data_IF_990438024442
#
_entry.id   IF_990438024442
#
_cell.length_a   1.000
_cell.length_b   1.000
_cell.length_c   1.000
_cell.angle_alpha   90.00
_cell.angle_beta   90.00
_cell.angle_gamma   90.00
#
_symmetry.space_group_name_H-M   'P 1'
#
loop_
_entity.id
_entity.type
_entity.pdbx_description
1 polymer ?
#
# COMPACT_ATOMS: atom_id res chain seq x y z
N UNK A 1 18.36 -10.37 -21.76
CA UNK A 1 18.36 -9.30 -21.21
C UNK A 1 17.20 -9.40 -19.65
N UNK A 2 17.70 -8.58 -18.78
CA UNK A 2 16.98 -8.31 -17.61
C UNK A 2 16.03 -7.38 -17.33
N UNK A 3 14.58 -7.11 -16.45
CA UNK A 3 14.33 -6.23 -15.84
C UNK A 3 14.53 -6.09 -14.35
N UNK A 4 15.24 -4.72 -14.29
CA UNK A 4 15.44 -4.55 -12.17
C UNK A 4 14.34 -3.92 -12.05
N UNK A 5 13.70 -4.85 -11.27
CA UNK A 5 12.78 -3.98 -10.35
C UNK A 5 12.94 -3.83 -8.89
N UNK A 6 12.86 -2.30 -8.01
CA UNK A 6 12.65 -2.55 -6.58
C UNK A 6 10.92 -2.05 -6.49
N UNK A 7 10.82 -2.92 -5.24
CA UNK A 7 9.67 -2.42 -4.54
C UNK A 7 10.25 -1.68 -2.81
N UNK A 8 10.20 -0.31 -3.35
CA UNK A 8 10.75 0.63 -1.88
C UNK A 8 9.55 0.87 -0.80
N UNK A 9 9.38 -0.45 -0.35
CA UNK A 9 8.21 -0.57 0.95
C UNK A 9 8.82 0.44 2.46
N UNK A 10 7.74 0.34 3.31
CA UNK A 10 7.87 0.33 4.51
C UNK A 10 9.16 0.44 5.52
N UNK A 11 9.11 -0.82 5.37
CA UNK A 11 10.66 -1.25 5.95
C UNK A 11 11.80 -1.58 5.62
N UNK A 12 11.62 -1.96 3.84
CA UNK A 12 12.84 -1.75 3.41
C UNK A 12 12.46 -1.75 1.64
N UNK A 13 13.70 -1.95 1.01
CA UNK A 13 13.96 -2.19 -0.12
C UNK A 13 13.85 -4.13 -0.69
N UNK A 14 13.46 -3.85 -1.58
CA UNK A 14 13.13 -5.46 -1.83
C UNK A 14 13.67 -5.36 -3.60
N UNK A 15 14.70 -5.42 -4.29
CA UNK A 15 15.28 -5.72 -5.98
C UNK A 15 14.86 -7.43 -6.09
N UNK A 16 14.34 -7.35 -7.38
CA UNK A 16 14.10 -8.37 -7.76
C UNK A 16 14.59 -8.39 -9.63
N UNK A 17 14.95 -9.37 -9.75
CA UNK A 17 15.12 -9.22 -11.69
C UNK A 17 14.37 -10.33 -12.29
N UNK A 18 13.93 -10.12 -13.29
CA UNK A 18 13.36 -10.88 -13.86
C UNK A 18 13.99 -10.56 -15.52
N UNK A 19 13.39 -12.01 -16.06
CA UNK A 19 14.35 -12.16 -17.36
C UNK A 19 12.59 -12.12 -18.49
N UNK A 20 13.49 -11.56 -19.74
CA UNK A 20 12.56 -11.59 -20.68
C UNK A 20 11.02 -11.93 -21.17
N UNK A 21 10.93 -13.57 -20.00
CA UNK A 21 9.59 -14.13 -20.17
C UNK A 21 8.77 -13.73 -18.96
N UNK A 22 8.94 -12.45 -17.83
CA UNK A 22 8.67 -12.10 -16.50
C UNK A 22 9.03 -13.57 -15.70
N UNK A 23 10.29 -14.46 -15.90
CA UNK A 23 10.25 -15.42 -14.81
C UNK A 23 11.17 -14.51 -13.79
N UNK A 24 11.19 -14.94 -12.31
CA UNK A 24 12.28 -14.29 -11.12
C UNK A 24 13.01 -15.16 -11.27
N UNK A 25 14.59 -14.05 -11.84
CA UNK A 25 15.63 -15.00 -11.25
C UNK A 25 16.31 -14.68 -9.70
N UNK A 26 16.67 -14.20 -9.12
CA UNK A 26 16.91 -13.71 -8.13
C UNK A 26 16.26 -12.30 -7.21
N UNK A 27 16.51 -12.45 -5.92
CA UNK A 27 15.93 -10.83 -5.46
C UNK A 27 17.04 -10.97 -4.04
N UNK A 28 16.75 -9.95 -3.74
CA UNK A 28 17.80 -9.29 -2.39
C UNK A 28 16.74 -7.95 -2.02
N UNK A 29 16.96 -7.88 -0.46
CA UNK A 29 16.43 -7.18 0.49
C UNK A 29 17.46 -6.39 1.42
N UNK A 30 17.08 -5.33 0.86
CA UNK A 30 17.73 -4.57 2.53
C UNK A 30 16.94 -3.32 3.35
N UNK A 31 17.09 -3.59 4.81
CA UNK A 31 16.32 -3.10 5.41
C UNK A 31 16.83 -1.55 5.95
N UNK A 32 15.49 -0.42 5.97
CA UNK A 32 16.15 1.06 6.99
C UNK A 32 15.05 0.81 8.29
N UNK A 33 15.60 1.85 9.07
CA UNK A 33 14.82 2.07 9.96
C UNK A 33 13.60 2.97 9.46
N UNK A 34 12.50 3.22 10.46
CA UNK A 34 11.39 4.08 10.45
C UNK A 34 11.77 5.01 11.61
N UNK A 35 11.84 6.12 12.02
CA UNK A 35 12.11 6.95 13.11
C UNK A 35 9.96 7.06 13.39
N UNK A 36 10.20 6.33 15.07
CA UNK A 36 8.66 6.70 15.36
C UNK A 36 8.66 7.75 16.60
N UNK A 37 7.85 8.40 16.67
CA UNK A 37 8.35 9.34 17.67
C UNK A 37 6.32 10.08 18.39
N UNK A 38 6.68 10.43 19.67
CA UNK A 38 4.96 11.24 20.14
C UNK A 38 4.48 11.74 19.11
N UNK A 39 3.13 11.80 19.54
CA UNK A 39 2.27 12.72 18.38
C UNK A 39 2.01 11.76 17.46
N UNK A 40 2.14 10.84 16.93
CA UNK A 40 1.82 9.88 15.81
C UNK A 40 2.96 10.74 14.67
N UNK A 41 4.17 10.53 14.55
CA UNK A 41 5.27 10.60 14.12
C UNK A 41 5.55 9.48 13.58
N UNK A 42 5.84 9.52 11.98
CA UNK A 42 7.00 8.59 11.46
C UNK A 42 7.19 9.08 10.15
N UNK A 43 8.48 9.02 10.05
CA UNK A 43 9.67 9.67 9.19
C UNK A 43 10.55 8.32 8.88
N UNK A 44 11.42 8.86 7.44
CA UNK A 44 12.21 8.03 7.15
C UNK A 44 13.25 9.07 6.62
N UNK A 45 14.57 8.99 7.02
CA UNK A 45 15.54 9.28 6.03
C UNK A 45 15.73 8.71 4.47
N UNK A 46 15.63 9.98 3.54
CA UNK A 46 16.22 9.67 2.09
C UNK A 46 17.11 8.71 1.86
N UNK A 47 18.02 8.82 2.74
CA UNK A 47 19.06 8.95 2.52
C UNK A 47 19.94 6.83 2.35
N UNK A 48 19.08 6.33 3.37
CA UNK A 48 18.45 4.92 3.87
C UNK A 48 18.06 4.46 2.74
N UNK A 49 16.62 4.72 1.89
CA UNK A 49 16.57 4.17 0.58
C UNK A 49 17.60 4.08 -0.30
N UNK A 50 18.27 5.38 -0.90
CA UNK A 50 18.73 5.63 -1.65
C UNK A 50 20.16 4.12 -1.36
N UNK A 51 20.79 4.24 -0.59
CA UNK A 51 21.92 3.15 0.41
C UNK A 51 20.90 1.60 0.00
N UNK A 52 19.97 1.30 0.36
CA UNK A 52 19.47 0.20 -0.44
C UNK A 52 19.25 0.01 -1.23
N UNK A 53 18.83 0.79 -1.98
CA UNK A 53 18.64 0.63 -3.46
C UNK A 53 19.90 0.07 -3.97
N UNK A 54 21.02 0.77 -3.75
CA UNK A 54 22.29 0.74 -4.00
C UNK A 54 23.01 -0.99 -3.67
N UNK A 55 22.69 -1.12 -2.59
CA UNK A 55 23.57 -2.15 -1.41
C UNK A 55 22.50 -3.55 -2.46
N UNK A 56 21.36 -3.60 -2.18
CA UNK A 56 20.41 -4.54 -3.73
C UNK A 56 20.83 -4.52 -4.74
N UNK A 57 21.01 -3.90 -6.04
CA UNK A 57 21.59 -3.35 -7.05
C UNK A 57 22.57 -4.21 -6.92
N UNK A 58 24.12 -3.52 -6.01
CA UNK A 58 25.01 -4.46 -6.49
C UNK A 58 25.26 -5.75 -6.17
N UNK A 59 24.20 -6.68 -5.38
CA UNK A 59 23.93 -7.76 -4.36
C UNK A 59 23.40 -8.49 -6.04
N UNK A 60 22.52 -7.92 -6.74
CA UNK A 60 22.05 -8.93 -8.09
C UNK A 60 22.58 -8.49 -8.67
N UNK A 61 23.96 -7.64 -8.99
CA UNK A 61 25.13 -7.74 -10.50
C UNK A 61 26.17 -8.10 -10.58
N UNK A 62 25.87 -9.51 -9.27
CA UNK A 62 26.81 -10.50 -8.74
C UNK A 62 26.29 -11.57 -9.84
N UNK A 63 25.17 -11.23 -10.02
CA UNK A 63 24.53 -12.49 -10.84
C UNK A 63 24.69 -12.52 -12.45
N UNK A 64 24.37 -11.15 -12.56
CA UNK A 64 24.27 -11.20 -13.47
C UNK A 64 25.32 -9.58 -14.60
N UNK A 65 25.44 -9.62 -15.80
CA UNK A 65 26.08 -8.56 -16.30
C UNK A 65 25.53 -7.50 -16.48
N UNK A 66 25.97 -6.34 -15.93
CA UNK A 66 25.22 -4.76 -15.85
C UNK A 66 24.46 -4.37 -17.56
N UNK A 67 25.29 -4.88 -18.39
CA UNK A 67 25.06 -5.04 -20.00
C UNK A 67 24.02 -5.61 -20.32
N UNK A 68 23.13 -6.70 -19.29
CA UNK A 68 22.04 -7.71 -19.62
C UNK A 68 20.93 -6.74 -19.10
N UNK A 69 21.16 -5.83 -18.32
CA UNK A 69 19.74 -4.70 -17.64
C UNK A 69 19.31 -4.15 -18.83
N UNK A 70 17.89 -4.43 -19.14
CA UNK A 70 17.23 -3.26 -20.17
C UNK A 70 16.76 -2.31 -19.40
N UNK A 71 16.49 -2.45 -18.13
CA UNK A 71 15.69 -1.47 -17.68
C UNK A 71 15.24 -1.41 -16.42
N UNK A 72 15.37 -0.21 -15.91
CA UNK A 72 14.94 -0.09 -14.15
C UNK A 72 13.57 0.06 -13.96
N UNK A 73 13.05 0.08 -12.99
CA UNK A 73 11.18 0.09 -12.50
C UNK A 73 11.22 -0.31 -11.43
N UNK A 74 10.67 1.04 -10.41
CA UNK A 74 10.33 1.02 -9.08
C UNK A 74 8.81 1.12 -8.87
N UNK A 75 8.39 0.14 -7.64
CA UNK A 75 7.35 0.10 -7.11
C UNK A 75 7.65 0.99 -5.72
N UNK A 76 6.93 2.35 -5.11
CA UNK A 76 7.37 2.18 -3.86
C UNK A 76 6.00 2.55 -2.79
N UNK A 77 6.44 2.71 -1.87
CA UNK A 77 5.25 3.12 -0.87
C UNK A 77 5.22 4.98 -0.97
N UNK A 78 3.47 5.11 -0.91
CA UNK A 78 2.33 5.89 -1.53
C UNK A 78 1.98 7.14 -0.08
N UNK A 79 1.48 7.92 -0.40
CA UNK A 79 0.78 9.72 0.39
C UNK A 79 2.00 9.80 1.40
N UNK A 80 3.00 9.46 1.11
CA UNK A 80 4.56 10.46 1.76
C UNK A 80 4.56 11.99 1.19
N UNK A 81 5.08 12.59 2.39
CA UNK A 81 5.55 13.93 1.99
C UNK A 81 7.12 14.35 1.82
N UNK A 82 8.01 14.35 1.10
CA UNK A 82 9.42 14.43 0.82
C UNK A 82 9.99 16.18 0.40
N UNK A 83 10.21 17.00 0.95
CA UNK A 83 10.27 18.14 0.52
C UNK A 83 12.04 18.37 -0.12
N UNK A 84 12.03 18.71 -1.00
CA UNK A 84 13.10 18.92 -1.69
C UNK A 84 13.58 20.14 -1.78
N UNK A 85 14.65 21.07 -2.69
CA UNK A 85 14.99 21.81 -2.98
C UNK A 85 15.38 21.97 -4.23
N UNK A 86 15.68 22.94 -5.07
CA UNK A 86 15.79 23.06 -6.26
C UNK A 86 16.87 22.22 -7.32
N UNK A 87 17.80 22.01 -6.39
CA UNK A 87 19.16 20.60 -6.58
C UNK A 87 18.46 19.00 -6.09
N UNK A 88 17.12 18.47 -5.94
CA UNK A 88 16.99 17.71 -5.44
C UNK A 88 17.24 17.03 -4.11
N UNK A 89 17.99 18.08 -3.62
CA UNK A 89 18.29 17.46 -1.91
C UNK A 89 17.20 17.27 -1.11
N UNK A 90 17.06 16.13 -0.25
CA UNK A 90 16.11 16.55 0.92
C UNK A 90 16.79 17.20 1.71
N UNK A 91 15.26 18.17 2.38
CA UNK A 91 15.36 19.52 3.06
C UNK A 91 15.20 18.53 4.53
N UNK A 92 14.44 17.43 4.27
CA UNK A 92 13.80 16.87 6.03
C UNK A 92 13.98 15.61 5.49
N UNK A 93 13.75 14.96 6.62
CA UNK A 93 13.25 13.07 6.66
C UNK A 93 11.85 13.13 6.14
N UNK A 94 11.21 12.28 5.48
CA UNK A 94 10.17 11.76 4.84
C UNK A 94 9.23 12.07 5.92
N UNK A 95 7.92 12.28 5.75
CA UNK A 95 6.60 11.76 6.60
C UNK A 95 6.20 10.42 5.93
N UNK A 96 5.90 9.46 6.20
CA UNK A 96 5.29 8.20 5.95
C UNK A 96 3.50 8.91 6.18
N UNK A 97 3.07 7.53 5.08
CA UNK A 97 1.88 7.64 5.20
C UNK A 97 1.00 7.19 6.13
N UNK A 98 1.32 6.69 7.33
CA UNK A 98 0.94 6.73 9.15
C UNK A 98 1.53 7.45 9.89
N UNK A 99 1.53 8.58 9.42
CA UNK A 99 2.34 9.82 10.09
C UNK A 99 0.99 10.84 10.11
N UNK A 100 0.65 10.96 11.60
CA UNK A 100 -1.27 11.91 11.42
C UNK A 100 -0.92 13.03 12.25
N UNK A 101 0.47 13.55 12.50
CA UNK A 101 0.72 14.89 12.60
C UNK A 101 -0.15 16.30 12.58
N UNK A 102 -0.78 15.77 10.92
CA UNK A 102 -1.39 16.94 9.80
C UNK A 102 -3.03 16.91 10.31
N UNK A 103 -3.22 16.99 11.31
CA UNK A 103 -4.54 16.57 11.67
C UNK A 103 -5.54 17.95 12.05
N UNK A 104 -4.80 19.12 12.47
CA UNK A 104 -4.84 20.73 11.96
C UNK A 104 -5.06 20.98 11.11
N UNK A 105 -4.25 20.22 10.07
CA UNK A 105 -4.45 20.61 8.44
C UNK A 105 -5.70 20.33 7.77
N UNK A 106 -5.26 19.04 8.16
CA UNK A 106 -7.12 17.93 7.43
C UNK A 106 -8.38 18.85 8.32
N UNK A 107 -8.74 19.22 9.42
CA UNK A 107 -9.27 20.40 9.74
C UNK A 107 -9.79 21.25 9.50
N UNK A 108 -8.42 22.22 8.62
CA UNK A 108 -8.22 23.48 7.97
C UNK A 108 -9.12 23.17 6.68
N UNK A 109 -8.37 22.00 5.98
CA UNK A 109 -8.81 21.88 4.28
C UNK A 109 -10.75 21.46 4.20
N UNK A 110 -10.92 20.72 5.74
CA UNK A 110 -12.19 20.24 5.42
C UNK A 110 -13.00 21.68 5.36
N UNK A 111 -12.76 22.57 6.30
CA UNK A 111 -13.43 23.74 6.20
C UNK A 111 -13.78 24.58 5.03
N UNK A 112 -12.44 24.60 4.01
CA UNK A 112 -12.48 25.37 3.13
C UNK A 112 -13.02 24.72 1.69
N UNK A 113 -13.24 23.32 1.71
CA UNK A 113 -13.56 22.67 0.50
C UNK A 113 -14.66 22.07 1.04
N UNK A 114 -15.47 21.95 0.55
CA UNK A 114 -16.91 20.59 0.91
C UNK A 114 -16.09 19.20 0.71
N UNK A 115 -16.47 18.06 1.71
CA UNK A 115 -16.21 16.85 1.70
C UNK A 115 -16.46 16.00 0.61
N UNK A 116 -17.49 16.03 0.31
CA UNK A 116 -18.11 15.08 -0.51
C UNK A 116 -17.42 15.49 -2.02
N UNK A 117 -17.28 17.00 -2.62
CA UNK A 117 -17.04 17.28 -3.71
C UNK A 117 -15.69 17.46 -3.45
N UNK A 118 -14.65 17.47 -2.73
CA UNK A 118 -13.25 17.17 -2.48
C UNK A 118 -13.37 15.30 -3.04
N UNK A 119 -14.48 14.38 -2.15
CA UNK A 119 -14.05 13.03 -2.73
C UNK A 119 -14.30 12.88 -4.09
N UNK A 120 -15.39 13.53 -4.53
CA UNK A 120 -15.74 13.65 -6.00
C UNK A 120 -14.49 13.67 -6.90
N UNK A 121 -13.55 14.80 -6.45
CA UNK A 121 -12.29 14.92 -7.46
C UNK A 121 -11.51 14.46 -7.34
N UNK A 122 -11.14 13.40 -6.26
CA UNK A 122 -9.97 13.09 -5.64
C UNK A 122 -9.92 11.41 -5.61
N UNK A 123 -11.75 10.87 -5.27
CA UNK A 123 -11.79 9.36 -4.64
C UNK A 123 -11.16 9.44 -3.16
N UNK A 124 -10.78 10.41 -2.54
CA UNK A 124 -10.44 10.00 -1.26
C UNK A 124 -11.19 11.08 -0.19
N UNK A 125 -10.77 10.79 1.05
CA UNK A 125 -11.85 11.71 1.97
C UNK A 125 -9.89 12.64 2.56
N UNK A 126 -10.57 14.17 3.31
CA UNK A 126 -9.25 14.93 3.81
C UNK A 126 -9.10 13.98 4.62
N UNK A 127 -8.19 13.31 4.60
CA UNK A 127 -7.47 12.55 5.90
C UNK A 127 -5.71 13.16 5.94
N UNK A 128 -5.10 13.40 7.57
CA UNK A 128 -3.44 13.70 7.47
C UNK A 128 -2.70 12.63 6.91
N UNK A 129 -3.23 11.32 6.30
CA UNK A 129 -2.59 10.56 6.24
C UNK A 129 -1.80 10.88 4.48
N UNK A 130 -2.65 12.16 4.19
CA UNK A 130 -2.14 12.37 2.25
C UNK A 130 -0.69 13.27 2.93
N UNK A 131 -0.55 13.50 1.11
CA UNK A 131 0.46 14.50 0.97
C UNK A 131 0.54 15.85 1.24
N UNK A 132 -0.50 16.48 1.16
CA UNK A 132 -1.30 17.68 1.02
C UNK A 132 -1.30 18.14 2.12
N UNK A 133 -2.00 17.14 3.38
CA UNK A 133 -1.98 17.82 4.72
C UNK A 133 -0.75 17.72 5.31
N UNK A 134 0.18 16.56 4.70
CA UNK A 134 1.41 16.58 5.38
C UNK A 134 2.15 18.81 4.90
N UNK A 135 2.14 18.64 3.50
CA UNK A 135 2.84 20.05 3.17
C UNK A 135 2.34 21.35 3.65
N UNK A 136 0.90 21.46 3.89
CA UNK A 136 0.45 22.06 4.79
C UNK A 136 0.94 22.37 6.01
N UNK A 137 1.12 20.75 6.75
CA UNK A 137 1.69 21.33 8.07
C UNK A 137 3.13 21.33 7.95
N UNK A 138 3.92 21.47 6.78
CA UNK A 138 5.31 22.11 6.65
C UNK A 138 5.56 23.27 6.51
N UNK A 139 3.92 24.11 5.75
CA UNK A 139 4.54 25.61 5.63
C UNK A 139 4.04 26.04 6.80
N UNK A 140 3.27 25.61 7.87
CA UNK A 140 2.61 26.41 9.46
C UNK A 140 4.47 25.91 10.01
N UNK A 141 4.66 25.07 10.24
CA UNK A 141 5.45 24.70 11.20
C UNK A 141 6.70 24.69 10.97
N UNK A 142 7.30 24.37 9.40
CA UNK A 142 8.73 24.29 9.25
C UNK A 142 8.78 25.65 8.16
N UNK A 143 8.33 26.52 8.42
CA UNK A 143 8.48 27.31 7.49
C UNK A 143 9.66 27.71 6.90
N UNK A 144 10.97 27.73 7.04
CA UNK A 144 12.09 27.54 6.63
C UNK A 144 12.30 26.82 5.63
N UNK A 145 11.93 25.23 5.99
CA UNK A 145 11.95 24.50 4.89
C UNK A 145 10.93 24.73 4.01
N UNK A 146 9.88 25.11 4.24
CA UNK A 146 8.84 24.91 2.91
C UNK A 146 9.15 26.27 2.64
N UNK A 147 9.82 27.38 3.14
CA UNK A 147 10.29 28.67 2.00
C UNK A 147 11.44 27.94 0.66
N UNK A 148 12.19 27.16 0.92
CA UNK A 148 12.96 25.98 0.14
C UNK A 148 12.90 25.27 -0.64
N UNK A 149 11.79 24.64 0.03
CA UNK A 149 11.12 23.49 -0.88
C UNK A 149 10.47 23.96 -2.52
N UNK A 150 11.56 23.28 -3.43
CA UNK A 150 11.11 23.59 -4.56
C UNK A 150 9.86 22.40 -4.95
N UNK A 151 10.25 21.23 -4.82
CA UNK A 151 8.99 19.88 -5.21
C UNK A 151 8.90 19.64 -3.68
N UNK A 152 7.61 18.64 -3.76
CA UNK A 152 7.17 17.50 -2.72
C UNK A 152 7.03 16.55 -3.50
N UNK A 153 7.49 15.39 -2.91
CA UNK A 153 7.94 14.00 -3.86
C UNK A 153 7.27 12.53 -3.42
N UNK A 154 7.22 11.89 -3.96
CA UNK A 154 6.53 10.51 -2.84
C UNK A 154 8.57 9.66 -2.96
N UNK A 155 7.92 8.47 -1.54
CA UNK A 155 9.72 7.78 -2.34
C UNK A 155 10.15 7.18 -3.62
N UNK A 156 9.05 6.79 -4.25
CA UNK A 156 9.81 6.57 -5.29
C UNK A 156 10.19 7.37 -6.73
N UNK A 157 9.37 8.87 -6.02
CA UNK A 157 10.41 10.01 -7.36
C UNK A 157 11.56 10.52 -7.06
N UNK A 158 11.56 10.50 -5.66
CA UNK A 158 12.91 10.40 -5.35
C UNK A 158 13.93 9.66 -5.23
N UNK A 159 14.13 8.71 -6.13
CA UNK A 159 14.26 7.47 -6.51
C UNK A 159 14.91 7.44 -7.71
N UNK A 160 13.56 7.76 -8.20
CA UNK A 160 13.65 7.65 -9.56
C UNK A 160 14.77 9.46 -10.02
N UNK A 161 14.56 9.50 -9.62
CA UNK A 161 15.26 11.42 -9.43
C UNK A 161 16.96 11.08 -9.36
N UNK A 162 17.03 10.31 -7.81
CA UNK A 162 18.50 9.81 -7.71
C UNK A 162 19.24 8.88 -9.03
N UNK A 163 18.70 7.57 -9.89
CA UNK A 163 18.86 7.31 -10.91
C UNK A 163 18.96 8.34 -12.21
N UNK A 164 17.86 9.01 -12.58
CA UNK A 164 18.11 9.71 -13.52
C UNK A 164 17.87 11.05 -14.03
N UNK A 165 18.06 11.70 -12.55
CA UNK A 165 18.10 13.51 -12.57
C UNK A 165 16.67 13.81 -13.13
N UNK A 166 15.61 13.00 -13.48
CA UNK A 166 14.30 13.57 -13.70
C UNK A 166 13.20 13.40 -12.73
N UNK A 167 12.97 14.64 -12.48
CA UNK A 167 11.37 15.06 -11.10
C UNK A 167 10.45 14.83 -12.13
N UNK A 168 9.72 13.67 -11.60
CA UNK A 168 8.68 13.06 -12.26
C UNK A 168 7.83 12.78 -10.81
N UNK A 169 6.23 12.27 -11.34
CA UNK A 169 5.62 11.45 -10.41
C UNK A 169 4.24 10.71 -11.10
N UNK A 170 3.99 9.31 -10.86
CA UNK A 170 3.18 8.89 -11.96
C UNK A 170 1.40 8.80 -11.60
N UNK A 171 0.50 9.01 -11.97
CA UNK A 171 -0.78 9.07 -11.68
C UNK A 171 -1.44 8.56 -10.57
N UNK A 172 -0.64 6.91 -10.02
CA UNK A 172 -0.88 6.56 -8.92
C UNK A 172 -0.46 7.22 -7.99
N UNK A 173 0.61 7.32 -7.74
CA UNK A 173 1.60 8.45 -6.69
C UNK A 173 0.80 9.55 -6.54
N UNK A 174 0.68 10.14 -7.79
CA UNK A 174 -0.40 11.69 -7.52
C UNK A 174 -1.26 11.64 -7.11
N UNK A 175 -2.32 10.45 -7.34
CA UNK A 175 -3.81 10.39 -6.82
C UNK A 175 -3.58 10.38 -4.91
N UNK A 176 -2.54 9.52 -5.12
CA UNK A 176 -2.03 9.23 -3.31
C UNK A 176 -2.27 11.07 -2.57
N UNK A 177 -1.86 11.63 -3.23
CA UNK A 177 -1.86 12.92 -2.57
C UNK A 177 -2.41 13.63 -1.86
N UNK A 178 -3.70 13.52 -2.61
CA UNK A 178 -4.70 14.29 -2.31
C UNK A 178 -4.72 15.70 -2.91
N UNK A 179 -3.98 15.70 -3.84
CA UNK A 179 -4.54 17.21 -4.53
C UNK A 179 -4.31 16.59 -6.18
N UNK A 180 -4.72 15.25 -6.72
CA UNK A 180 -5.01 15.20 -8.01
C UNK A 180 -6.43 15.20 -8.13
N UNK A 181 -6.98 15.13 -9.30
CA UNK A 181 -8.44 15.21 -9.67
C UNK A 181 -8.30 13.56 -11.28
N UNK A 182 -8.58 12.98 -10.32
CA UNK A 182 -8.93 11.17 -10.86
C UNK A 182 -10.18 11.74 -12.10
N UNK A 183 -10.88 12.08 -12.26
CA UNK A 183 -11.57 12.77 -13.50
C UNK A 183 -11.12 13.81 -14.86
N UNK A 184 -10.28 14.49 -14.38
CA UNK A 184 -9.09 15.10 -15.47
C UNK A 184 -7.83 14.73 -15.56
N UNK A 185 -7.23 13.82 -14.43
CA UNK A 185 -6.49 12.91 -14.87
C UNK A 185 -5.07 14.29 -14.95
N UNK A 186 -5.03 15.28 -14.41
CA UNK A 186 -4.44 16.53 -13.56
C UNK A 186 -4.28 17.00 -12.11
N UNK A 187 -3.17 17.52 -11.78
CA UNK A 187 -3.25 18.33 -10.34
C UNK A 187 -4.73 19.18 -10.11
N UNK A 188 -5.51 19.36 -9.61
CA UNK A 188 -6.79 20.21 -9.07
C UNK A 188 -6.71 21.57 -8.32
N UNK A 189 -6.31 22.08 -9.30
CA UNK A 189 -5.83 23.44 -8.74
C UNK A 189 -6.93 23.89 -7.95
N UNK A 190 -7.96 23.96 -7.85
CA UNK A 190 -8.88 23.85 -6.52
C UNK A 190 -8.53 23.40 -5.64
N UNK A 191 -8.08 22.21 -5.23
CA UNK A 191 -7.55 21.63 -3.70
C UNK A 191 -6.40 22.24 -3.48
N UNK A 192 -5.33 22.84 -4.19
CA UNK A 192 -4.11 23.19 -4.01
C UNK A 192 -4.27 24.56 -3.52
N UNK A 193 -5.07 25.47 -4.24
CA UNK A 193 -5.88 26.50 -3.78
C UNK A 193 -6.58 27.19 -2.04
N UNK A 194 -7.04 25.51 -2.10
CA UNK A 194 -7.74 25.54 -1.00
C UNK A 194 -6.93 25.09 -0.22
N UNK A 195 -5.94 24.14 -0.03
CA UNK A 195 -4.85 24.60 0.38
C UNK A 195 -3.85 25.39 1.11
N UNK A 196 -3.75 26.72 0.06
CA UNK A 196 -2.81 27.37 0.21
C UNK A 196 -1.60 27.34 -0.02
N UNK A 197 -1.02 26.13 -1.05
CA UNK A 197 -0.51 25.63 -1.46
C UNK A 197 -0.26 26.49 -3.35
N UNK A 198 1.20 26.26 -3.71
CA UNK A 198 1.58 26.29 -5.65
C UNK A 198 1.85 25.40 -6.09
N UNK A 199 0.63 25.42 -7.30
CA UNK A 199 0.76 24.27 -7.88
C UNK A 199 2.68 23.89 -8.72
N UNK A 200 3.08 24.45 -8.49
CA UNK A 200 4.67 24.63 -8.69
C UNK A 200 5.76 23.40 -7.93
N UNK A 201 4.96 23.97 -6.97
CA UNK A 201 5.37 22.25 -5.71
C UNK A 201 5.20 20.78 -6.17
N UNK A 202 4.02 20.89 -7.34
CA UNK A 202 4.24 19.50 -7.68
C UNK A 202 4.59 18.61 -8.96
N UNK A 203 5.20 17.55 -8.99
CA UNK A 203 5.85 17.21 -9.62
C UNK A 203 5.67 17.60 -11.29
N UNK A 204 5.71 16.92 -12.37
CA UNK A 204 5.23 16.96 -13.58
C UNK A 204 4.91 15.41 -13.25
N UNK A 205 3.38 15.13 -13.62
CA UNK A 205 3.26 13.56 -14.10
C UNK A 205 2.95 12.94 -15.58
N UNK A 206 3.63 11.72 -15.37
CA UNK A 206 3.82 11.25 -16.20
C UNK A 206 3.24 9.50 -15.94
N UNK A 207 3.23 9.31 -17.07
CA UNK A 207 2.43 7.83 -17.44
C UNK A 207 3.67 7.18 -16.71
N UNK A 208 3.17 5.87 -16.06
CA UNK A 208 3.91 4.86 -15.03
C UNK A 208 4.14 4.01 -16.04
N UNK A 209 3.78 3.80 -17.00
CA UNK A 209 4.92 2.93 -18.15
C UNK A 209 5.94 3.66 -19.20
N UNK A 210 5.96 5.29 -18.42
CA UNK A 210 7.13 5.98 -19.54
C UNK A 210 8.68 5.53 -18.99
N UNK A 211 9.37 6.16 -19.73
CA UNK A 211 10.96 5.85 -19.91
C UNK A 211 11.05 7.42 -19.29
N UNK A 212 11.40 7.69 -18.24
CA UNK A 212 11.56 8.87 -17.74
C UNK A 212 13.07 9.64 -17.62
N UNK A 213 13.66 9.07 -17.99
CA UNK A 213 15.34 9.04 -17.90
C UNK A 213 16.07 7.73 -18.22
N UNK A 214 17.56 8.31 -18.30
CA UNK A 214 18.75 6.87 -18.08
C UNK A 214 19.67 7.16 -16.69
N UNK A 215 19.91 5.86 -16.06
CA UNK A 215 21.06 6.09 -15.18
C UNK A 215 21.87 6.74 -15.68
N UNK A 216 22.30 8.12 -14.91
CA UNK A 216 23.24 9.41 -15.07
C UNK A 216 24.97 8.45 -14.68
N UNK A 217 25.95 8.92 -14.94
CA UNK A 217 26.78 8.82 -14.56
C UNK A 217 27.09 8.70 -13.58
N UNK A 218 26.76 9.72 -12.27
CA UNK A 218 27.10 9.39 -10.78
C UNK A 218 26.18 8.23 -10.11
N UNK A 219 25.01 7.70 -10.61
CA UNK A 219 24.36 6.75 -10.12
C UNK A 219 24.64 5.56 -10.68
N UNK A 220 25.24 5.51 -11.88
CA UNK A 220 26.37 4.23 -12.49
C UNK A 220 27.44 4.25 -11.85
N UNK A 221 28.37 4.90 -11.00
CA UNK A 221 29.14 4.78 -10.34
C UNK A 221 28.66 4.27 -8.83
N UNK A 222 27.67 4.57 -8.68
CA UNK A 222 27.48 3.95 -7.05
C UNK A 222 26.44 2.88 -7.16
N UNK A 223 25.53 2.70 -8.61
CA UNK A 223 24.49 1.28 -8.36
C UNK A 223 25.64 0.58 -8.89
N UNK A 224 26.40 0.66 -9.43
CA UNK A 224 26.93 -0.32 -10.68
C UNK A 224 26.48 -0.46 -12.24
N UNK A 225 25.34 -0.36 -12.29
CA UNK A 225 24.83 0.06 -13.02
C UNK A 225 25.01 0.43 -14.54
N UNK A 226 24.83 0.16 -16.26
CA UNK A 226 25.44 1.09 -17.08
C UNK A 226 24.73 2.52 -17.06
N UNK A 227 25.51 3.52 -17.30
CA UNK A 227 25.07 4.82 -18.07
C UNK A 227 24.32 4.74 -19.08
N UNK A 228 23.13 5.14 -19.24
CA UNK A 228 22.37 4.75 -20.25
C UNK A 228 21.53 4.12 -19.90
N UNK A 229 21.18 2.96 -19.10
CA UNK A 229 20.36 2.01 -18.77
C UNK A 229 18.84 2.83 -18.36
N UNK A 230 17.70 2.63 -19.36
CA UNK A 230 16.76 3.30 -18.95
C UNK A 230 15.43 3.08 -17.80
N UNK A 231 15.38 4.35 -17.32
CA UNK A 231 14.29 4.14 -15.92
C UNK A 231 13.13 4.60 -16.31
N UNK A 232 12.15 3.52 -15.81
CA UNK A 232 10.55 3.53 -15.87
C UNK A 232 10.06 4.45 -14.49
N UNK A 233 9.11 5.19 -15.38
CA UNK A 233 8.19 5.66 -13.92
C UNK A 233 8.03 5.39 -12.93
N UNK A 234 7.50 3.83 -13.27
CA UNK A 234 7.03 2.87 -12.29
C UNK A 234 5.32 3.76 -11.21
N UNK A 235 5.34 2.85 -10.18
CA UNK A 235 3.88 3.66 -9.64
C UNK A 235 4.53 3.08 -8.02
N UNK A 236 2.78 3.37 -7.51
CA UNK A 236 2.56 2.99 -6.08
C UNK A 236 2.57 1.84 -5.77
N UNK A 237 2.64 1.47 -4.91
CA UNK A 237 3.09 -0.15 -4.30
C UNK A 237 1.66 -0.92 -4.26
N UNK A 238 0.46 -0.19 -4.24
CA UNK A 238 -0.88 -0.23 -3.89
C UNK A 238 -1.20 -1.09 -5.87
N UNK A 239 -1.14 -0.19 -6.26
CA UNK A 239 -1.39 -0.01 -7.74
C UNK A 239 -0.48 -1.48 -8.57
N UNK A 240 0.57 -1.37 -8.76
CA UNK A 240 1.57 -2.29 -8.94
C UNK A 240 1.07 -3.89 -8.23
N UNK A 241 0.99 -3.84 -7.43
CA UNK A 241 0.23 -5.04 -7.06
C UNK A 241 -0.93 -5.57 -7.54
N UNK A 242 -1.80 -4.51 -7.98
CA UNK A 242 -2.61 -5.15 -9.02
C UNK A 242 -2.22 -5.63 -10.32
N UNK A 243 -1.08 -4.87 -10.60
CA UNK A 243 -0.42 -5.79 -12.10
C UNK A 243 0.25 -6.55 -11.65
N UNK A 244 0.77 -6.89 -10.66
CA UNK A 244 1.48 -8.09 -10.01
C UNK A 244 0.51 -9.32 -9.95
N UNK A 245 -0.41 -9.47 -9.65
CA UNK A 245 -1.34 -10.26 -9.66
C UNK A 245 -2.54 -10.34 -10.83
N UNK A 246 -2.42 -9.53 -11.88
CA UNK A 246 -3.21 -10.07 -13.29
C UNK A 246 -4.42 -8.63 -12.98
N UNK A 247 -4.59 -8.12 -12.63
CA UNK A 247 -5.59 -7.39 -12.32
C UNK A 247 -5.25 -5.68 -12.90
N UNK A 248 -5.53 -5.86 -14.60
CA UNK A 248 -4.98 -5.05 -15.98
C UNK A 248 -5.95 -4.87 -16.82
N UNK A 249 -7.18 -5.25 -16.11
CA UNK A 249 -8.34 -5.36 -17.39
C UNK A 249 -9.68 -5.02 -16.48
N UNK A 250 -10.88 -3.94 -16.99
CA UNK A 250 -11.91 -3.46 -16.43
C UNK A 250 -12.70 -4.80 -15.82
N UNK A 251 -13.24 -4.93 -14.48
CA UNK A 251 -13.84 -5.60 -13.99
C UNK A 251 -13.09 -6.84 -12.93
N UNK A 252 -11.76 -7.42 -13.19
CA UNK A 252 -10.61 -8.05 -12.14
C UNK A 252 -10.65 -7.12 -11.32
N UNK A 253 -10.23 -8.33 -10.07
CA UNK A 253 -10.23 -7.60 -8.74
C UNK A 253 -9.46 -8.76 -7.96
N UNK A 254 -8.77 -8.03 -7.00
CA UNK A 254 -8.02 -9.37 -5.93
C UNK A 254 -7.69 -9.00 -4.72
N UNK A 255 -7.74 -9.65 -3.82
CA UNK A 255 -7.21 -9.41 -2.43
C UNK A 255 -6.24 -9.16 -2.40
N UNK A 256 -5.63 -8.29 -1.26
CA UNK A 256 -4.38 -8.85 -0.57
C UNK A 256 -4.92 -9.19 1.05
N UNK A 257 -4.09 -9.99 1.13
CA UNK A 257 -3.74 -10.14 3.06
C UNK A 257 -2.77 -10.54 3.43
N UNK A 258 -2.57 -9.29 4.26
CA UNK A 258 -1.19 -8.76 4.86
C UNK A 258 -1.31 -8.50 6.77
N UNK A 259 -0.77 -7.86 7.08
CA UNK A 259 -1.39 -7.54 8.74
C UNK A 259 -2.24 -6.61 8.93
N UNK A 260 -2.70 -6.31 7.81
CA UNK A 260 -3.68 -5.28 7.41
C UNK A 260 -4.63 -5.93 5.88
N UNK A 261 -5.49 -5.95 5.50
CA UNK A 261 -6.00 -6.22 4.01
C UNK A 261 -6.50 -5.40 3.64
N UNK A 262 -6.98 -5.51 2.27
CA UNK A 262 -7.79 -4.89 1.42
C UNK A 262 -8.29 -5.15 -0.01
N UNK A 263 -9.50 -5.14 -0.60
CA UNK A 263 -9.83 -5.42 -1.66
C UNK A 263 -9.85 -4.44 -2.92
N UNK A 264 -8.85 -4.92 -3.93
CA UNK A 264 -9.21 -3.56 -5.13
C UNK A 264 -10.08 -4.12 -6.13
N UNK A 265 -10.33 -3.07 -7.12
CA UNK A 265 -11.12 -3.45 -8.48
C UNK A 265 -10.45 -2.37 -9.28
N UNK A 266 -10.17 -3.20 -10.76
CA UNK A 266 -9.70 -2.39 -11.76
C UNK A 266 -10.87 -1.96 -12.57
N UNK A 267 -11.42 -0.50 -12.66
CA UNK A 267 -11.83 0.11 -13.07
C UNK A 267 -11.82 0.91 -14.17
N UNK A 268 -12.88 1.79 -14.92
CA UNK A 268 -12.72 2.91 -15.83
C UNK A 268 -12.59 4.29 -15.64
N UNK A 269 -13.80 4.14 -14.54
CA UNK A 269 -14.34 5.85 -13.58
C UNK A 269 -14.44 5.01 -12.08
N UNK A 270 -14.13 6.64 -11.64
CA UNK A 270 -14.03 6.11 -9.90
C UNK A 270 -15.18 5.65 -9.28
N UNK A 271 -15.47 4.67 -8.32
CA UNK A 271 -16.38 4.58 -7.83
C UNK A 271 -16.94 5.27 -6.56
N UNK A 272 -17.53 6.47 -6.87
CA UNK A 272 -18.07 7.98 -6.22
C UNK A 272 -19.69 6.99 -5.18
N UNK A 273 -19.15 7.40 -3.89
CA UNK A 273 -20.22 6.78 -3.37
C UNK A 273 -20.41 8.20 -1.94
N UNK A 274 -22.11 8.24 -2.02
CA UNK A 274 -22.05 9.28 -0.99
C UNK A 274 -21.53 9.40 0.67
N UNK A 275 -21.63 8.09 0.82
CA UNK A 275 -21.02 8.03 2.36
C UNK A 275 -19.14 7.90 2.98
N UNK A 276 -18.52 8.11 1.25
CA UNK A 276 -17.46 8.19 1.22
C UNK A 276 -17.06 6.78 1.57
N UNK A 277 -17.15 5.77 1.56
CA UNK A 277 -16.74 4.59 2.14
C UNK A 277 -15.27 4.37 1.08
N UNK A 278 -15.39 4.09 0.05
CA UNK A 278 -14.08 3.25 -1.05
C UNK A 278 -13.21 4.63 -1.27
N UNK A 279 -11.96 3.60 -0.91
CA UNK A 279 -10.63 5.08 -1.46
C UNK A 279 -10.37 4.71 -3.91
N UNK A 280 -9.98 5.37 -4.16
CA UNK A 280 -10.10 5.45 -5.46
C UNK A 280 -8.52 6.36 -6.12
N UNK A 281 -7.53 4.94 -6.34
CA UNK A 281 -6.59 5.46 -6.64
C UNK A 281 -6.56 5.18 -8.24
N UNK A 282 -5.38 6.25 -8.98
CA UNK A 282 -4.93 5.53 -10.17
C UNK A 282 -4.51 4.64 -10.45
N UNK A 283 -4.36 3.76 -11.29
CA UNK A 283 -4.27 2.15 -11.66
C UNK A 283 -2.55 3.03 -12.25
N UNK A 284 -1.34 1.91 -12.64
CA UNK A 284 -0.47 2.11 -13.21
C UNK A 284 -0.80 1.86 -14.44
N UNK A 285 -2.06 1.22 -15.04
CA UNK A 285 -2.24 1.15 -16.13
C UNK A 285 -3.24 1.99 -17.01
N UNK A 286 -2.72 2.69 -17.83
CA UNK A 286 -3.36 4.36 -18.31
C UNK A 286 -4.68 3.95 -18.50
N UNK A 287 -5.10 5.13 -17.89
CA UNK A 287 -6.89 5.05 -18.21
C UNK A 287 -7.62 4.38 -17.08
N UNK A 288 -7.14 3.48 -16.21
CA UNK A 288 -7.44 2.67 -15.46
C UNK A 288 -7.90 3.45 -14.03
N UNK A 289 -8.96 2.99 -13.13
CA UNK A 289 -8.51 2.91 -11.66
C UNK A 289 -8.34 2.04 -10.92
N UNK A 290 -8.12 2.30 -9.59
CA UNK A 290 -8.14 1.32 -8.57
C UNK A 290 -8.78 1.34 -7.25
N UNK A 291 -10.04 1.25 -7.12
CA UNK A 291 -10.74 1.95 -6.07
C UNK A 291 -10.57 0.34 -5.05
N UNK A 292 -10.45 0.78 -3.93
CA UNK A 292 -9.99 -0.24 -2.71
C UNK A 292 -10.78 -0.46 -1.63
N UNK A 293 -11.38 -1.47 -0.52
CA UNK A 293 -11.90 -1.10 0.59
C UNK A 293 -10.45 -1.81 1.72
N UNK A 294 -10.80 -1.34 2.39
CA UNK A 294 -9.70 -1.66 3.97
C UNK A 294 -9.84 -2.22 4.70
N UNK A 295 -9.43 -3.32 5.27
CA UNK A 295 -9.54 -3.76 6.81
C UNK A 295 -7.98 -3.37 7.88
N UNK A 296 -8.41 -2.86 8.81
CA UNK A 296 -6.91 -2.56 9.43
C UNK A 296 -6.21 -3.72 10.30
N UNK A 297 -7.17 -4.27 10.20
CA UNK A 297 -6.44 -5.36 11.24
C UNK A 297 -6.83 -6.86 10.84
N UNK A 298 -6.18 -7.33 9.62
CA UNK A 298 -6.38 -8.57 8.98
C UNK A 298 -5.65 -9.60 9.86
N UNK A 299 -4.17 -9.97 9.13
CA UNK A 299 -3.34 -10.68 9.92
C UNK A 299 -2.81 -10.46 10.97
N UNK A 300 -2.88 -9.08 11.38
CA UNK A 300 -2.64 -8.62 12.88
C UNK A 300 -3.40 -9.46 13.80
N UNK A 301 -5.00 -9.32 13.72
CA UNK A 301 -5.83 -10.04 14.07
C UNK A 301 -5.38 -11.76 14.49
N UNK A 302 -5.34 -12.33 13.35
CA UNK A 302 -4.46 -13.40 13.21
C UNK A 302 -3.39 -13.61 14.04
N UNK A 303 -2.22 -12.99 13.85
CA UNK A 303 -0.77 -12.84 15.14
C UNK A 303 -1.18 -12.54 16.42
N UNK A 304 -2.71 -11.53 16.95
CA UNK A 304 -3.30 -11.53 18.16
C UNK A 304 -3.35 -12.85 18.97
N UNK A 305 -4.25 -13.55 18.04
CA UNK A 305 -4.58 -14.83 18.20
C UNK A 305 -3.83 -15.84 18.78
N UNK A 306 -2.79 -15.47 17.48
CA UNK A 306 -1.78 -16.97 18.15
C UNK A 306 -1.14 -16.19 19.68
N UNK A 307 -0.74 -15.34 19.77
CA UNK A 307 0.12 -14.37 20.51
C UNK A 307 -0.91 -14.45 21.79
N UNK A 308 -1.86 -14.36 21.93
CA UNK A 308 -3.16 -14.25 23.15
C UNK A 308 -3.69 -15.81 23.62
N UNK A 309 -4.21 -16.48 22.48
CA UNK A 309 -4.76 -17.37 22.34
C UNK A 309 -4.14 -18.80 22.41
N UNK A 310 -2.83 -19.09 22.17
CA UNK A 310 -2.52 -20.29 21.08
C UNK A 310 -1.12 -20.19 22.34
N UNK A 311 -0.94 -20.19 23.46
CA UNK A 311 0.79 -20.22 23.91
C UNK A 311 1.09 -21.95 23.74
N UNK A 312 -0.28 -22.77 24.40
CA UNK A 312 -0.54 -24.08 24.50
C UNK A 312 0.11 -24.63 23.03
N UNK A 313 -0.68 -24.18 22.19
CA UNK A 313 -0.42 -24.60 21.01
C UNK A 313 1.08 -24.16 20.54
N UNK A 314 1.90 -23.28 20.95
CA UNK A 314 2.92 -22.68 20.52
C UNK A 314 4.16 -23.53 21.52
N UNK A 315 3.89 -24.08 22.51
CA UNK A 315 4.79 -24.48 22.94
C UNK A 315 4.92 -26.26 22.75
N UNK A 316 3.85 -26.86 22.28
CA UNK A 316 3.53 -28.25 21.65
C UNK A 316 4.17 -27.98 20.45
N UNK A 317 3.66 -27.08 19.54
CA UNK A 317 4.89 -27.10 17.93
C UNK A 317 6.33 -27.03 17.93
N UNK A 318 6.55 -26.07 19.27
CA UNK A 318 8.18 -26.41 19.41
C UNK A 318 8.55 -27.92 20.04
N UNK A 319 8.12 -28.67 20.77
CA UNK A 319 8.42 -29.80 21.67
C UNK A 319 8.62 -30.74 20.28
N UNK A 320 7.46 -30.67 19.35
CA UNK A 320 6.90 -31.83 18.02
C UNK A 320 8.18 -31.31 17.20
N UNK A 321 8.44 -30.40 17.15
CA UNK A 321 9.22 -29.67 15.68
C UNK A 321 8.24 -29.50 14.55
N UNK A 322 7.06 -29.26 15.10
CA UNK A 322 5.89 -28.77 13.90
C UNK A 322 5.53 -27.50 13.85
N UNK A 323 4.86 -27.03 12.62
CA UNK A 323 4.13 -25.43 12.33
C UNK A 323 3.29 -25.28 13.73
N UNK A 324 3.49 -23.91 14.43
CA UNK A 324 2.04 -23.86 15.39
C UNK A 324 1.01 -23.66 14.62
N UNK A 325 0.83 -23.38 13.11
CA UNK A 325 -0.27 -23.01 12.22
C UNK A 325 -0.40 -24.05 11.90
N UNK A 326 -0.44 -25.60 11.74
CA UNK A 326 -0.58 -26.76 11.60
C UNK A 326 -1.56 -27.43 12.95
N UNK A 327 -1.49 -26.87 14.26
CA UNK A 327 -1.80 -27.29 15.15
C UNK A 327 -3.25 -26.24 15.28
N UNK A 328 -2.78 -25.05 15.01
CA UNK A 328 -4.47 -24.17 15.44
C UNK A 328 -5.40 -24.72 14.05
N UNK A 329 -4.72 -25.21 12.95
CA UNK A 329 -5.64 -25.54 11.88
C UNK A 329 -6.46 -26.87 12.17
N UNK A 330 -5.56 -27.98 13.05
CA UNK A 330 -6.21 -29.00 13.79
C UNK A 330 -7.21 -28.90 15.08
N UNK A 331 -6.83 -27.46 15.68
CA UNK A 331 -7.49 -26.62 16.47
C UNK A 331 -9.52 -26.15 16.04
N UNK A 332 -9.03 -25.53 14.99
CA UNK A 332 -10.42 -24.87 14.60
C UNK A 332 -10.98 -26.13 13.16
N UNK A 333 -10.60 -27.09 12.76
CA UNK A 333 -11.29 -28.00 12.22
C UNK A 333 -12.05 -28.74 12.99
N UNK A 334 -12.02 -28.85 14.30
CA UNK A 334 -13.03 -29.31 15.19
C UNK A 334 -14.55 -28.34 15.30
N UNK A 335 -14.05 -27.54 15.32
CA UNK A 335 -15.39 -26.31 15.10
C UNK A 335 -16.26 -26.56 14.22
N UNK A 336 -17.16 -26.10 14.22
CA UNK A 336 -18.70 -26.42 12.92
C UNK A 336 -17.95 -24.75 12.07
N UNK A 337 -18.53 -24.76 10.98
CA UNK A 337 -18.90 -23.71 10.40
C UNK A 337 -19.80 -22.56 11.30
N UNK A 338 -19.31 -21.19 11.26
CA UNK A 338 -20.33 -20.54 11.67
C UNK A 338 -19.67 -20.61 13.43
N UNK A 339 -18.65 -20.66 13.67
CA UNK A 339 -17.67 -20.87 14.92
C UNK A 339 -19.16 -21.30 16.04
N UNK A 340 -20.37 -21.94 16.39
CA UNK A 340 -21.10 -22.27 17.06
C UNK A 340 -21.98 -20.81 17.32
N UNK A 341 -22.32 -19.87 16.30
CA UNK A 341 -23.12 -18.82 16.41
C UNK A 341 -21.94 -17.92 16.95
N UNK A 342 -20.49 -18.42 17.52
CA UNK A 342 -19.43 -17.23 18.10
C UNK A 342 -19.34 -16.11 16.96
N UNK A 343 -19.15 -15.08 17.13
CA UNK A 343 -19.09 -14.23 16.03
C UNK A 343 -17.53 -13.30 17.05
N UNK A 344 -16.81 -13.00 15.78
CA UNK A 344 -15.15 -12.40 16.23
C UNK A 344 -15.57 -10.93 15.50
N UNK A 345 -15.25 -9.64 16.34
CA UNK A 345 -15.20 -8.37 15.90
C UNK A 345 -13.80 -8.22 15.56
N UNK A 346 -12.74 -7.92 14.34
CA UNK A 346 -11.92 -7.63 13.91
C UNK A 346 -11.29 -6.34 14.26
N UNK A 347 -11.86 -5.28 14.73
CA UNK A 347 -11.61 -3.97 15.05
C UNK A 347 -10.35 -3.64 16.07
N UNK A 348 -9.50 -4.67 16.09
CA UNK A 348 -8.49 -4.80 17.20
C UNK A 348 -7.35 -3.22 17.37
N UNK A 349 -7.68 -2.50 15.82
CA UNK A 349 -6.62 -0.96 15.72
C UNK A 349 -7.36 -0.09 14.85
N UNK A 350 -8.98 -0.43 15.58
CA UNK A 350 -9.73 0.58 15.06
C UNK A 350 -10.27 0.34 13.32
N UNK A 351 -10.85 0.89 12.68
CA UNK A 351 -10.89 0.41 11.54
C UNK A 351 -11.18 1.75 10.50
N UNK A 352 -10.92 1.78 9.15
CA UNK A 352 -11.16 2.89 8.41
C UNK A 352 -12.17 2.82 7.24
N UNK A 353 -11.96 2.22 6.10
CA UNK A 353 -12.66 2.12 4.89
C UNK A 353 -13.62 0.50 5.69
N UNK A 354 -14.91 0.16 5.28
CA UNK A 354 -15.55 1.69 4.36
C UNK A 354 -16.43 1.76 6.19
N UNK A 355 -15.97 1.66 6.85
CA UNK A 355 -16.67 2.05 8.56
C UNK A 355 -16.00 3.45 9.09
N UNK A 356 -15.18 4.10 9.05
CA UNK A 356 -14.22 4.96 9.44
C UNK A 356 -14.40 5.23 10.93
N UNK A 357 -14.15 4.53 11.56
CA UNK A 357 -14.28 4.61 13.08
C UNK A 357 -12.89 4.16 13.10
N UNK A 358 -12.32 5.16 14.17
CA UNK A 358 -10.89 4.81 14.83
C UNK A 358 -10.79 4.19 16.22
N UNK A 359 -11.99 3.96 16.94
CA UNK A 359 -12.46 3.92 18.30
C UNK A 359 -13.08 3.11 17.99
N UNK A 360 -13.32 2.44 16.92
CA UNK A 360 -13.80 0.34 17.16
C UNK A 360 -12.97 -0.10 17.94
N UNK A 361 -13.30 -1.44 18.45
CA UNK A 361 -12.66 -2.33 19.13
C UNK A 361 -13.15 -3.50 18.61
N UNK A 362 -12.04 -4.76 18.85
CA UNK A 362 -12.33 -5.74 18.82
C UNK A 362 -13.31 -6.65 19.96
N UNK A 363 -14.08 -7.56 19.68
CA UNK A 363 -15.05 -8.09 20.36
C UNK A 363 -15.48 -9.49 20.18
N UNK A 364 -15.66 -10.73 21.13
CA UNK A 364 -16.21 -12.03 20.96
C UNK A 364 -17.29 -11.68 21.02
N UNK A 365 -18.56 -11.94 20.38
CA UNK A 365 -20.44 -12.07 20.53
C UNK A 365 -20.64 -12.67 20.33
N UNK A 366 -21.69 -13.46 21.16
CA UNK A 366 -22.25 -14.28 21.17
C UNK A 366 -21.63 -15.68 22.27
N UNK A 367 -20.32 -14.89 22.98
CA UNK A 367 -19.71 -16.41 23.84
C UNK A 367 -20.36 -16.93 25.27
N UNK A 368 -20.32 -18.47 25.32
CA UNK A 368 -21.98 -18.69 26.61
C UNK A 368 -20.35 -19.77 26.98
N UNK A 369 -20.73 -20.51 27.57
CA UNK A 369 -19.83 -21.62 28.44
C UNK A 369 -19.82 -22.89 27.46
N UNK A 370 -20.69 -22.87 26.54
CA UNK A 370 -20.62 -24.09 25.39
C UNK A 370 -19.50 -24.05 24.58
N UNK A 371 -19.11 -22.58 24.41
CA UNK A 371 -17.44 -22.80 23.07
C UNK A 371 -16.47 -23.35 23.65
N UNK A 372 -16.12 -23.98 22.66
CA UNK A 372 -14.55 -24.46 23.00
C UNK A 372 -13.42 -23.42 22.64
N UNK A 373 -12.05 -23.91 22.91
CA UNK A 373 -11.39 -22.78 22.28
C UNK A 373 -10.99 -23.17 20.72
N UNK A 374 -11.37 -24.13 20.20
CA UNK A 374 -11.64 -24.32 18.56
C UNK A 374 -12.85 -22.91 18.14
N UNK A 375 -13.63 -23.23 18.84
CA UNK A 375 -14.73 -22.19 18.12
C UNK A 375 -14.20 -20.80 18.55
N UNK A 376 -13.98 -20.29 19.69
CA UNK A 376 -13.17 -19.02 19.58
C UNK A 376 -11.84 -18.49 18.53
N UNK A 377 -11.45 -19.84 18.26
CA UNK A 377 -9.49 -19.51 17.21
C UNK A 377 -10.44 -19.43 15.45
N UNK A 378 -11.41 -20.32 15.70
CA UNK A 378 -12.05 -20.34 14.06
C UNK A 378 -13.46 -18.96 13.85
N UNK A 379 -13.99 -18.07 15.03
CA UNK A 379 -14.62 -17.05 15.15
C UNK A 379 -13.54 -16.24 14.41
N UNK A 380 -12.61 -16.30 14.96
CA UNK A 380 -11.32 -15.55 14.53
C UNK A 380 -11.16 -15.30 13.01
N UNK A 381 -11.09 -16.58 12.74
CA UNK A 381 -10.66 -16.92 11.11
C UNK A 381 -11.86 -16.18 10.02
N UNK A 382 -12.83 -16.68 10.96
CA UNK A 382 -13.92 -16.36 9.88
C UNK A 382 -14.71 -14.90 10.23
N UNK A 383 -14.10 -13.75 11.58
CA UNK A 383 -14.37 -12.62 11.34
C UNK A 383 -13.77 -11.75 10.49
N UNK A 384 -12.40 -12.16 10.57
CA UNK A 384 -11.49 -11.43 9.35
C UNK A 384 -12.19 -11.92 7.84
N UNK A 385 -12.12 -13.22 7.69
CA UNK A 385 -12.81 -13.40 6.52
C UNK A 385 -14.39 -12.21 5.93
N UNK A 386 -15.01 -12.29 6.98
CA UNK A 386 -16.62 -11.97 6.93
C UNK A 386 -16.11 -10.11 7.08
N UNK A 387 -15.39 -9.76 7.53
CA UNK A 387 -14.77 -8.67 7.27
C UNK A 387 -14.69 -8.19 5.83
N UNK A 388 -13.23 -8.78 5.81
CA UNK A 388 -13.04 -9.21 4.11
C UNK A 388 -14.03 -8.49 2.99
N UNK A 389 -14.88 -9.94 3.27
CA UNK A 389 -16.27 -9.80 2.35
C UNK A 389 -17.40 -8.24 2.34
N UNK A 390 -17.39 -8.14 3.80
CA UNK A 390 -18.29 -6.88 4.05
C UNK A 390 -17.35 -5.48 3.50
N UNK A 391 -16.12 -5.35 3.31
CA UNK A 391 -15.34 -4.40 3.00
C UNK A 391 -15.55 -4.63 0.98
N UNK A 392 -15.66 -5.54 0.28
CA UNK A 392 -15.96 -6.11 -0.75
C UNK A 392 -17.32 -5.52 -1.00
N UNK A 393 -18.48 -5.78 -0.12
CA UNK A 393 -19.45 -5.32 -0.29
C UNK A 393 -20.12 -3.77 -0.53
N UNK A 394 -18.70 -2.82 -0.02
CA UNK A 394 -18.98 -1.50 0.19
C UNK A 394 -19.07 -0.88 -1.41
N UNK A 395 -18.39 -1.76 -2.09
CA UNK A 395 -19.01 -2.02 -3.59
C UNK A 395 -20.26 -2.89 -3.82
N UNK A 396 -21.35 -1.85 -4.43
CA UNK A 396 -22.10 -3.35 -4.44
C UNK A 396 -22.12 -4.59 -4.93
N UNK A 397 -21.80 -5.65 -4.58
CA UNK A 397 -22.28 -7.15 -5.32
C UNK A 397 -22.82 -7.00 -6.02
N UNK A 398 -23.86 -6.70 -6.36
CA UNK A 398 -25.16 -6.52 -7.52
C UNK A 398 -24.50 -5.94 -8.48
N UNK A 399 -23.26 -4.59 -8.61
CA UNK A 399 -23.22 -4.05 -9.58
C UNK A 399 -21.70 -4.71 -10.23
N UNK A 400 -20.83 -5.52 -9.71
CA UNK A 400 -20.03 -6.35 -10.31
C UNK A 400 -20.59 -7.78 -10.41
N UNK A 401 -21.77 -8.40 -10.21
CA UNK A 401 -22.09 -9.73 -10.32
C UNK A 401 -22.99 -10.07 -11.31
N UNK A 402 -22.86 -9.74 -12.71
CA UNK A 402 -24.08 -10.38 -13.57
C UNK A 402 -24.95 -11.39 -12.67
N UNK A 403 -26.31 -11.43 -12.97
CA UNK A 403 -27.29 -12.03 -12.40
C UNK A 403 -27.21 -13.14 -11.52
N UNK A 404 -26.73 -13.18 -10.28
CA UNK A 404 -26.26 -14.46 -9.58
C UNK A 404 -27.28 -15.57 -9.12
N UNK A 405 -28.10 -15.86 -10.16
CA UNK A 405 -28.70 -16.93 -10.04
C UNK A 405 -27.80 -18.58 -9.15
N UNK A 406 -26.24 -18.44 -10.07
CA UNK A 406 -25.91 -19.63 -9.48
C UNK A 406 -24.72 -19.27 -8.89
N UNK A 407 -24.41 -18.17 -7.74
CA UNK A 407 -23.49 -18.79 -6.95
C UNK A 407 -23.95 -19.87 -5.83
N UNK A 408 -23.19 -20.91 -6.14
CA UNK A 408 -22.85 -21.83 -5.19
C UNK A 408 -21.53 -21.56 -4.25
N UNK A 409 -22.31 -20.68 -3.32
CA UNK A 409 -20.77 -20.91 -2.32
C UNK A 409 -20.36 -22.12 -1.90
N UNK A 410 -19.63 -22.95 -2.49
CA UNK A 410 -18.87 -24.01 -2.23
C UNK A 410 -18.25 -23.97 -1.04
N UNK A 411 -17.80 -24.35 -0.15
CA UNK A 411 -16.63 -24.31 0.58
C UNK A 411 -15.22 -24.03 0.56
N UNK A 412 -14.51 -23.27 0.57
CA UNK A 412 -13.67 -22.97 -0.58
C UNK A 412 -12.42 -24.20 -0.07
N UNK A 413 -11.96 -24.64 -0.95
CA UNK A 413 -11.05 -25.47 -0.62
C UNK A 413 -9.55 -25.65 -0.28
N UNK A 414 -8.94 -23.88 -0.80
CA UNK A 414 -8.16 -23.87 -1.08
C UNK A 414 -7.59 -22.50 -0.69
N UNK A 415 -7.83 -22.08 0.93
CA UNK A 415 -7.25 -21.41 1.17
C UNK A 415 -5.50 -21.41 1.33
N UNK A 416 -4.76 -21.03 0.38
CA UNK A 416 -3.35 -21.66 1.16
C UNK A 416 -2.39 -20.00 0.92
N UNK A 417 -2.65 -20.20 2.76
CA UNK A 417 -1.47 -18.93 3.25
C UNK A 417 -0.54 -18.98 3.14
N UNK A 418 0.61 -18.46 2.21
CA UNK A 418 1.98 -18.59 2.46
C UNK A 418 3.01 -18.47 3.42
N UNK A 419 3.53 -19.56 3.90
CA UNK A 419 4.19 -19.92 4.99
C UNK A 419 5.75 -18.62 4.99
N UNK A 420 5.65 -18.03 3.89
CA UNK A 420 6.84 -16.86 4.42
C UNK A 420 6.52 -15.74 4.65
N UNK A 421 6.57 -15.22 6.21
CA UNK A 421 6.23 -13.59 6.99
C UNK A 421 6.73 -12.85 6.24
N UNK A 422 7.76 -13.12 5.36
CA UNK A 422 8.77 -11.99 4.60
C UNK A 422 8.57 -12.01 2.77
N UNK A 423 7.53 -12.71 2.26
CA UNK A 423 6.74 -13.03 1.02
C UNK A 423 5.68 -11.84 0.75
N UNK A 424 6.78 -11.07 1.00
CA UNK A 424 5.64 -9.20 0.12
C UNK A 424 5.80 -9.61 -0.97
N UNK A 425 5.11 -10.11 -1.87
CA UNK A 425 4.98 -10.17 -2.92
C UNK A 425 3.71 -11.24 -3.32
N UNK A 426 2.53 -10.59 -3.58
CA UNK A 426 1.32 -10.86 -3.87
C UNK A 426 1.05 -12.63 -4.57
N UNK A 427 0.84 -13.26 -3.40
CA UNK A 427 -0.22 -14.42 -4.07
C UNK A 427 -1.50 -13.65 -4.20
N UNK A 428 -1.93 -13.47 -5.45
CA UNK A 428 -3.36 -13.34 -5.77
C UNK A 428 -4.34 -14.61 -5.69
N UNK A 429 -4.91 -14.85 -4.62
CA UNK A 429 -6.09 -15.73 -4.70
C UNK A 429 -7.27 -15.27 -6.03
N UNK A 430 -6.89 -15.63 -6.83
CA UNK A 430 -8.06 -15.45 -8.15
C UNK A 430 -9.21 -16.15 -7.60
N UNK A 431 -10.69 -15.51 -7.58
CA UNK A 431 -11.81 -16.07 -7.56
C UNK A 431 -12.22 -16.12 -9.37
#
# INVERSE_FOLDING_TARGET
MYILAHDLGTSGNKATLFDESGLLIASRTAAYPTDYASGNRAEQNPHHWWKAIVDTTQALLELVSPNDIAGVALSGQMMGCLCVDKDGNPLRPHMLYCDQRSQEEEAKLTEKIDPLHFYEITGHRISASYSVEKLMWVKKHEPEIFAQTAKMLNAKDYINYRLCGTIATDPSDASGTNAYDLNRWQWSEEIIEAAELDLSLFPEVRSSIDVIGEITNEAARETGLLAGTPVICGGGDGSCAGVGVGCVAPGTAYNYLGSSSWVALTVEKPIVDEQRRTMNWAHVVPGMLHPSGTMQAAGSSYNWMINQLCQHEQALATQLGRSVFELIDEQIRKSPVGSNKLLFLPYLMGERSPRWNVNAKGAFIGLTVGHTHGDMLRSVMEGITLKEMGGASAYSLQDMIAPADDLIVDPMPNLYFTRDPFASVGTGVFL
#
